data_IF_415850355344
#
_entry.id   IF_415850355344
#
_cell.length_a   1.000
_cell.length_b   1.000
_cell.length_c   1.000
_cell.angle_alpha   90.00
_cell.angle_beta   90.00
_cell.angle_gamma   90.00
#
_symmetry.space_group_name_H-M   'P 1'
#
loop_
_entity.id
_entity.type
_entity.pdbx_description
1 polymer ?
#
# COMPACT_ATOMS: atom_id res chain seq x y z
N UNK A 1 12.96 17.39 8.82
CA UNK A 1 13.62 16.76 7.24
C UNK A 1 12.19 16.01 6.81
N UNK A 2 12.19 16.46 5.28
CA UNK A 2 10.86 16.24 4.58
C UNK A 2 10.89 14.72 4.59
N UNK A 3 9.48 14.11 4.65
CA UNK A 3 9.25 12.76 4.17
C UNK A 3 9.49 12.74 2.84
N UNK A 4 10.21 11.83 2.24
CA UNK A 4 10.30 11.66 1.08
C UNK A 4 9.40 10.34 0.41
N UNK A 5 9.32 10.93 -0.42
CA UNK A 5 7.48 10.13 -0.86
C UNK A 5 8.28 9.07 -1.88
N UNK A 6 7.63 7.82 -2.28
CA UNK A 6 7.94 6.55 -2.84
C UNK A 6 6.53 6.78 -4.16
N UNK A 7 7.46 6.35 -4.99
CA UNK A 7 6.33 6.71 -6.14
C UNK A 7 5.85 5.17 -7.01
N UNK A 8 5.04 5.35 -7.39
CA UNK A 8 4.64 4.12 -8.09
C UNK A 8 4.15 4.28 -9.53
N UNK A 9 4.39 4.11 -10.86
CA UNK A 9 4.01 4.19 -11.82
C UNK A 9 2.39 4.27 -12.42
N UNK A 10 1.79 5.03 -12.75
CA UNK A 10 0.58 4.81 -13.52
C UNK A 10 0.37 3.33 -14.37
N UNK A 11 1.07 3.01 -15.10
CA UNK A 11 1.17 1.74 -15.73
C UNK A 11 1.81 0.59 -14.71
N UNK A 12 2.36 0.30 -13.72
CA UNK A 12 2.59 -0.76 -12.97
C UNK A 12 0.95 -0.41 -12.27
N UNK A 13 0.49 0.57 -12.04
CA UNK A 13 -1.11 0.38 -11.34
C UNK A 13 -1.89 0.03 -12.14
N UNK A 14 -1.90 -0.36 -12.59
CA UNK A 14 -2.66 -0.96 -14.02
C UNK A 14 -2.78 -2.71 -13.65
N UNK A 15 -1.32 -3.17 -13.15
CA UNK A 15 -1.33 -4.81 -12.76
C UNK A 15 -2.23 -5.00 -11.94
N UNK A 16 -2.75 -4.06 -10.68
CA UNK A 16 -3.10 -4.52 -9.65
C UNK A 16 -4.84 -4.45 -9.93
N UNK A 17 -5.31 -5.05 -9.18
CA UNK A 17 -6.72 -4.76 -8.92
C UNK A 17 -7.30 -3.25 -8.81
N UNK A 18 -8.45 -3.02 -9.92
CA UNK A 18 -8.71 -1.23 -9.76
C UNK A 18 -9.26 -0.80 -8.62
N UNK A 19 -9.83 -1.58 -8.15
CA UNK A 19 -10.35 -1.23 -6.28
C UNK A 19 -9.16 -2.13 -5.30
N UNK A 20 -8.85 -0.73 -4.60
CA UNK A 20 -7.52 -0.79 -3.75
C UNK A 20 -8.22 -1.74 -2.47
N UNK A 21 -8.07 -1.88 -1.39
CA UNK A 21 -7.94 -2.47 0.10
C UNK A 21 -7.13 -0.86 0.52
N UNK A 22 -8.03 -0.44 1.31
CA UNK A 22 -8.21 0.71 2.19
C UNK A 22 -8.12 -0.01 4.09
N UNK A 23 -6.36 0.18 4.35
CA UNK A 23 -6.40 -0.26 5.69
C UNK A 23 -6.23 0.46 6.56
N UNK A 24 -6.12 -0.01 7.81
CA UNK A 24 -5.91 1.27 8.84
C UNK A 24 -5.31 0.97 9.79
N UNK A 25 -4.05 1.64 10.88
CA UNK A 25 -3.60 1.55 11.92
C UNK A 25 -4.18 2.10 12.80
N UNK A 26 -4.01 1.47 14.11
CA UNK A 26 -4.92 1.52 15.39
C UNK A 26 -4.52 3.05 15.48
N UNK A 27 -3.08 3.44 15.62
CA UNK A 27 -2.84 5.17 15.94
C UNK A 27 -3.08 5.88 15.01
N UNK A 28 -3.82 5.74 14.06
CA UNK A 28 -4.01 6.28 12.86
C UNK A 28 -5.40 6.20 11.98
N UNK A 29 -6.23 5.92 12.79
CA UNK A 29 -7.36 5.13 12.52
C UNK A 29 -7.90 6.50 11.04
N UNK A 30 -7.68 7.47 10.87
CA UNK A 30 -8.00 8.71 9.41
C UNK A 30 -7.47 8.09 8.49
N UNK A 31 -6.05 7.58 8.68
CA UNK A 31 -4.88 8.31 7.67
C UNK A 31 -5.04 6.49 7.13
N UNK A 32 -5.79 6.35 5.70
CA UNK A 32 -5.43 5.02 5.10
C UNK A 32 -4.43 4.85 4.48
N UNK A 33 -4.25 3.90 4.34
CA UNK A 33 -2.94 3.15 3.75
C UNK A 33 -3.67 2.57 2.58
N UNK A 34 -2.97 2.39 1.45
CA UNK A 34 -3.35 1.75 0.08
C UNK A 34 -2.28 0.69 0.22
N UNK A 35 -3.81 -0.72 -0.19
CA UNK A 35 -2.61 -1.67 0.14
C UNK A 35 -3.21 -2.42 -1.66
N UNK A 36 -2.29 -2.68 -2.58
CA UNK A 36 -2.81 -2.98 -4.18
C UNK A 36 -2.44 -4.24 -4.44
N UNK A 37 -3.47 -5.00 -4.79
CA UNK A 37 -3.47 -6.78 -4.63
C UNK A 37 -3.15 -6.90 -6.22
N UNK A 38 -2.55 -7.70 -6.48
CA UNK A 38 -2.37 -8.23 -8.28
C UNK A 38 -3.12 -9.15 -8.52
N UNK A 39 -3.75 -8.16 -10.02
CA UNK A 39 -4.73 -9.02 -10.65
C UNK A 39 -4.75 -10.87 -10.62
N UNK A 40 -5.46 -11.45 -10.51
CA UNK A 40 -5.26 -13.30 -10.18
C UNK A 40 -4.67 -13.80 -9.73
N UNK A 41 -3.62 -12.62 -8.53
CA UNK A 41 -2.70 -13.41 -7.76
C UNK A 41 -3.20 -13.27 -6.52
N UNK A 42 -2.55 -14.00 -5.49
CA UNK A 42 -2.15 -13.48 -4.42
C UNK A 42 -1.01 -13.15 -3.32
N UNK A 43 -1.04 -11.74 -4.20
CA UNK A 43 0.18 -10.75 -3.87
C UNK A 43 -0.47 -9.63 -3.83
N UNK A 44 0.27 -8.85 -2.68
CA UNK A 44 -0.17 -7.83 -2.20
C UNK A 44 1.09 -6.81 -2.06
N UNK A 45 1.18 -5.48 -2.72
CA UNK A 45 2.01 -4.11 -2.89
C UNK A 45 1.28 -3.49 -1.78
N UNK A 46 1.64 -3.04 -0.33
CA UNK A 46 1.57 -2.32 0.53
C UNK A 46 2.39 -0.91 0.00
N UNK A 47 1.56 -0.21 -0.32
CA UNK A 47 1.83 0.86 -1.23
C UNK A 47 2.24 2.24 -0.32
N UNK A 48 1.48 2.22 1.09
CA UNK A 48 1.49 3.37 1.81
C UNK A 48 0.45 4.46 1.92
N UNK A 49 0.50 5.44 2.22
CA UNK A 49 -0.48 6.48 2.57
C UNK A 49 -0.09 7.20 1.08
N UNK A 50 -1.36 7.63 1.15
CA UNK A 50 -1.67 8.15 -0.90
C UNK A 50 -1.41 9.78 -0.11
N UNK A 51 -0.59 10.35 -1.10
CA UNK A 51 0.60 11.50 -0.65
C UNK A 51 0.06 12.65 -2.19
N UNK A 52 -0.92 12.24 -2.94
CA UNK A 52 -1.12 12.60 -4.11
C UNK A 52 -0.49 12.20 -5.91
N UNK A 53 -0.32 12.92 -6.49
CA UNK A 53 -0.21 12.15 -8.05
C UNK A 53 1.09 13.16 -8.88
N UNK A 54 1.77 12.77 -9.39
CA UNK A 54 2.20 13.61 -10.79
C UNK A 54 1.99 13.26 -12.29
N UNK A 55 2.65 13.60 -13.01
CA UNK A 55 2.26 13.22 -14.49
C UNK A 55 2.36 11.50 -14.76
N UNK A 56 2.97 11.35 -14.21
CA UNK A 56 3.19 9.62 -14.29
C UNK A 56 3.38 8.46 -12.90
N UNK A 57 3.21 9.26 -12.10
CA UNK A 57 3.17 8.40 -10.79
C UNK A 57 2.26 9.07 -9.83
N UNK A 58 1.49 7.90 -9.08
CA UNK A 58 1.04 8.35 -7.69
C UNK A 58 2.07 7.84 -6.50
N UNK A 59 2.08 9.33 -5.83
CA UNK A 59 2.71 9.50 -4.70
C UNK A 59 2.13 8.51 -3.69
N UNK A 60 3.16 7.74 -2.73
CA UNK A 60 2.99 7.73 -0.87
C UNK A 60 3.71 8.04 -0.10
N UNK A 61 3.38 8.81 0.53
CA UNK A 61 3.83 8.29 2.26
C UNK A 61 4.32 7.01 2.87
N UNK A 62 6.15 6.81 2.34
CA UNK A 62 5.83 5.14 3.46
C UNK A 62 5.33 4.77 4.71
N UNK A 63 5.52 4.08 5.20
CA UNK A 63 5.20 3.80 6.30
C UNK A 63 6.13 3.68 7.21
N UNK A 64 6.20 3.86 8.49
CA UNK A 64 7.26 3.79 9.43
C UNK A 64 7.03 2.16 9.64
N UNK A 65 8.16 1.69 10.50
CA UNK A 65 8.34 -0.03 11.16
C UNK A 65 6.79 -0.22 11.58
N UNK A 66 6.34 0.00 12.52
CA UNK A 66 4.87 -0.46 13.67
C UNK A 66 3.95 -0.34 12.51
N UNK A 67 3.62 0.59 11.88
CA UNK A 67 2.69 0.66 10.89
C UNK A 67 2.53 -0.69 9.57
N UNK A 68 3.99 -0.47 9.44
CA UNK A 68 4.54 -1.73 8.52
C UNK A 68 4.11 -3.03 8.85
N UNK A 69 4.43 -3.37 9.90
CA UNK A 69 4.10 -4.71 10.57
C UNK A 69 2.75 -4.60 10.83
N UNK A 70 2.08 -3.73 11.49
CA UNK A 70 0.48 -3.95 12.23
C UNK A 70 -0.42 -4.10 10.74
N UNK A 71 0.05 -3.57 9.34
CA UNK A 71 -0.96 -3.19 7.94
C UNK A 71 -0.33 -5.07 7.30
N UNK A 72 1.10 -5.71 7.46
CA UNK A 72 1.12 -6.43 7.34
C UNK A 72 0.08 -7.92 7.52
N UNK A 73 0.08 -7.87 8.96
CA UNK A 73 -0.32 -8.70 9.71
C UNK A 73 -2.39 -8.43 9.77
N UNK A 74 -2.76 -7.34 9.51
CA UNK A 74 -3.86 -7.01 8.75
C UNK A 74 -4.30 -7.71 7.00
N UNK A 75 -3.22 -7.89 6.26
CA UNK A 75 -3.54 -7.98 4.98
C UNK A 75 -3.59 -9.68 5.22
N UNK A 76 -2.47 -10.43 5.83
CA UNK A 76 -2.30 -11.93 6.33
C UNK A 76 -3.35 -12.07 7.00
N UNK A 77 -3.88 -11.62 7.51
CA UNK A 77 -5.55 -11.76 8.07
C UNK A 77 -6.72 -12.08 7.19
N UNK A 78 -6.60 -13.73 6.63
CA UNK A 78 -7.52 -14.91 6.03
C UNK A 78 -6.94 -14.95 4.44
N UNK A 79 -5.20 -14.42 4.24
CA UNK A 79 -4.34 -14.87 3.56
C UNK A 79 -3.04 -15.25 3.77
N UNK A 80 -2.90 -16.18 4.62
CA UNK A 80 -1.77 -16.67 5.86
C UNK A 80 -0.83 -16.88 4.22
N UNK A 81 -0.43 -17.81 2.94
CA UNK A 81 0.29 -17.48 2.42
C UNK A 81 0.44 -16.87 1.23
N UNK A 82 -0.02 -14.77 1.44
CA UNK A 82 -0.28 -14.40 0.32
C UNK A 82 1.39 -13.33 0.24
N UNK A 83 1.41 -13.09 -0.90
CA UNK A 83 2.55 -12.46 -1.19
C UNK A 83 2.74 -11.39 -0.60
N UNK A 84 3.61 -10.28 0.30
CA UNK A 84 2.92 -9.19 0.62
C UNK A 84 4.53 -8.01 0.34
N UNK A 85 4.71 -7.53 -0.39
CA UNK A 85 5.52 -6.60 -0.73
C UNK A 85 5.15 -4.59 0.04
N UNK A 86 6.67 -4.35 -0.09
CA UNK A 86 6.25 -2.93 0.32
C UNK A 86 6.73 -2.08 -0.35
N UNK A 87 6.46 -0.40 -1.05
CA UNK A 87 6.91 0.19 -1.69
C UNK A 87 7.93 1.27 -1.05
#
# INVERSE_FOLDING_TARGET
MPIEKKQLSKKDVQKFDPSPLYLYTAKDALNRVTVLKEANKDAYLIAGRYSGNDNDNRLYTPLNEEDRKEIEKLVRIGRKDATISFL
#
